data_IF_890562426777
#
_entry.id   IF_890562426777
#
_cell.length_a   1.000
_cell.length_b   1.000
_cell.length_c   1.000
_cell.angle_alpha   90.00
_cell.angle_beta   90.00
_cell.angle_gamma   90.00
#
_symmetry.space_group_name_H-M   'P 1'
#
loop_
_entity.id
_entity.type
_entity.pdbx_description
1 polymer ?
#
# COMPACT_ATOMS: atom_id res chain seq x y z
N UNK A 1 28.27 1.12 1.23
CA UNK A 1 27.05 1.14 1.32
C UNK A 1 26.95 0.02 2.64
N UNK A 2 26.69 1.57 3.97
CA UNK A 2 27.15 0.68 4.93
C UNK A 2 26.38 -0.50 6.07
N UNK A 3 27.05 -1.11 6.21
CA UNK A 3 27.10 -2.12 7.54
C UNK A 3 25.73 -2.10 8.01
N UNK A 4 24.67 -0.97 8.79
CA UNK A 4 23.66 -0.77 9.42
C UNK A 4 22.52 -1.24 8.68
N UNK A 5 22.28 -0.83 7.34
CA UNK A 5 21.64 -1.08 6.62
C UNK A 5 21.37 -3.00 6.12
N UNK A 6 22.59 -3.53 6.06
CA UNK A 6 22.77 -4.94 6.13
C UNK A 6 21.68 -5.62 7.34
N UNK A 7 22.60 -4.83 8.77
CA UNK A 7 22.11 -5.42 9.53
C UNK A 7 20.83 -5.25 10.37
N UNK A 8 20.07 -4.14 9.81
CA UNK A 8 18.49 -4.41 9.66
C UNK A 8 17.95 -5.34 8.79
N UNK A 9 18.57 -5.16 7.51
CA UNK A 9 17.69 -5.93 6.73
C UNK A 9 17.67 -7.32 7.02
N UNK A 10 18.64 -7.92 7.49
CA UNK A 10 19.24 -9.18 7.93
C UNK A 10 18.30 -9.61 9.45
N UNK A 11 18.45 -8.65 10.15
CA UNK A 11 17.54 -8.96 11.33
C UNK A 11 16.07 -8.99 11.19
N UNK A 12 15.28 -7.79 10.47
CA UNK A 12 14.08 -7.99 9.88
C UNK A 12 13.81 -9.10 9.29
N UNK A 13 14.78 -9.96 8.78
CA UNK A 13 14.53 -11.27 8.21
C UNK A 13 14.46 -12.62 8.97
N UNK A 14 15.62 -12.51 9.98
CA UNK A 14 15.64 -13.43 10.64
C UNK A 14 14.51 -13.18 11.93
N UNK A 15 13.75 -12.29 12.27
CA UNK A 15 12.27 -11.84 13.14
C UNK A 15 11.82 -12.91 12.43
N UNK A 16 11.22 -12.30 10.91
CA UNK A 16 10.22 -12.72 9.88
C UNK A 16 10.45 -14.27 9.77
N UNK A 17 11.18 -15.30 9.91
CA UNK A 17 11.57 -16.41 10.47
C UNK A 17 11.55 -16.98 11.65
N UNK A 18 11.83 -16.34 12.49
CA UNK A 18 11.37 -16.62 13.54
C UNK A 18 9.57 -16.72 13.98
N UNK A 19 9.15 -16.04 13.38
CA UNK A 19 7.96 -15.58 13.29
C UNK A 19 6.99 -16.78 12.87
N UNK A 20 7.65 -17.26 11.39
CA UNK A 20 7.14 -18.41 10.62
C UNK A 20 7.68 -19.59 11.33
N UNK A 21 8.37 -20.21 12.10
CA UNK A 21 8.77 -21.03 12.74
C UNK A 21 7.54 -21.06 14.08
N UNK A 22 7.52 -19.92 14.66
CA UNK A 22 6.48 -19.78 15.60
C UNK A 22 4.95 -19.86 15.26
N UNK A 23 4.77 -19.72 13.65
CA UNK A 23 3.44 -20.28 13.26
C UNK A 23 3.52 -21.21 12.88
N UNK A 24 4.20 -21.75 12.56
CA UNK A 24 4.13 -23.73 12.61
C UNK A 24 3.93 -24.24 14.04
N UNK A 25 4.11 -23.46 14.71
CA UNK A 25 3.90 -24.31 16.46
C UNK A 25 2.77 -24.08 16.76
N UNK A 26 1.72 -23.10 17.11
CA UNK A 26 0.94 -22.53 17.25
C UNK A 26 -0.73 -22.76 16.46
N UNK A 27 -0.90 -23.98 16.26
CA UNK A 27 -2.40 -24.05 15.83
C UNK A 27 -3.42 -22.90 15.98
N UNK A 28 -3.36 -22.13 16.85
CA UNK A 28 -4.58 -22.19 17.39
C UNK A 28 -4.62 -19.89 17.64
N UNK A 29 -3.37 -19.49 16.98
CA UNK A 29 -3.37 -18.18 16.84
C UNK A 29 -2.91 -17.56 15.97
N UNK A 30 -3.31 -18.06 14.56
CA UNK A 30 -2.99 -17.21 13.24
C UNK A 30 -3.61 -16.03 12.83
N UNK A 31 -4.65 -15.61 13.52
CA UNK A 31 -4.72 -14.14 13.39
C UNK A 31 -4.07 -13.04 14.04
N UNK A 32 -3.88 -13.14 15.55
CA UNK A 32 -2.99 -12.32 16.66
C UNK A 32 -1.45 -12.25 15.42
N UNK A 33 -0.82 -14.09 15.32
CA UNK A 33 0.18 -13.90 14.61
C UNK A 33 0.41 -12.99 13.17
N UNK A 34 -0.65 -13.09 12.32
CA UNK A 34 -1.41 -12.15 11.49
C UNK A 34 -0.37 -11.14 11.59
N UNK A 35 -1.44 -10.08 12.27
CA UNK A 35 -0.81 -8.80 12.87
C UNK A 35 0.23 -8.48 13.25
N UNK A 36 1.05 -9.71 14.06
CA UNK A 36 2.38 -9.11 14.12
C UNK A 36 3.38 -9.27 13.15
N UNK A 37 2.93 -10.22 12.07
CA UNK A 37 4.01 -10.26 11.20
C UNK A 37 3.60 -9.02 10.08
N UNK A 38 2.56 -8.49 10.09
CA UNK A 38 1.96 -7.45 9.17
C UNK A 38 2.70 -5.63 9.98
N UNK A 39 2.34 -5.96 11.22
CA UNK A 39 3.06 -5.19 11.66
C UNK A 39 4.99 -4.98 11.80
N UNK A 40 5.14 -6.14 12.14
CA UNK A 40 6.77 -6.07 11.41
C UNK A 40 7.51 -5.70 10.12
N UNK A 41 5.92 -6.06 9.29
CA UNK A 41 6.69 -5.56 7.99
C UNK A 41 6.82 -4.61 7.76
N UNK A 42 5.85 -3.56 8.16
CA UNK A 42 5.50 -2.17 8.22
C UNK A 42 6.66 -1.29 9.17
N UNK A 43 6.97 -2.01 9.97
CA UNK A 43 8.15 -1.29 10.84
C UNK A 43 9.44 -0.51 10.32
N UNK A 44 9.94 -1.05 9.58
CA UNK A 44 11.00 -0.65 9.01
C UNK A 44 10.82 0.28 7.95
N UNK A 45 9.72 0.42 7.68
CA UNK A 45 8.97 1.57 6.80
C UNK A 45 8.64 2.60 7.63
N UNK A 46 8.14 2.98 8.79
CA UNK A 46 8.02 3.98 9.68
C UNK A 46 9.18 4.40 10.33
N UNK A 47 10.53 3.10 10.90
CA UNK A 47 11.54 3.86 11.22
C UNK A 47 12.25 4.80 10.50
N UNK A 48 12.08 4.24 9.62
CA UNK A 48 13.33 4.81 8.66
C UNK A 48 12.30 6.47 8.11
N UNK A 49 11.18 6.66 7.88
CA UNK A 49 10.64 7.73 8.03
C UNK A 49 11.56 8.23 9.47
N UNK A 50 10.55 7.84 10.29
CA UNK A 50 10.81 8.72 11.51
C UNK A 50 12.30 9.45 11.86
N UNK A 51 13.38 8.72 11.29
CA UNK A 51 14.36 8.84 11.49
C UNK A 51 14.87 10.01 10.25
N UNK A 52 14.37 10.06 9.45
CA UNK A 52 14.75 10.92 8.34
C UNK A 52 14.38 12.59 8.81
N UNK A 53 15.47 13.16 8.55
CA UNK A 53 15.20 14.84 9.08
C UNK A 53 14.66 15.52 8.03
N UNK A 54 13.00 15.04 8.00
CA UNK A 54 12.14 15.92 6.84
C UNK A 54 12.02 17.32 7.38
N UNK A 55 12.06 18.47 6.44
CA UNK A 55 11.17 19.45 6.64
C UNK A 55 9.24 19.26 6.36
N UNK A 56 9.04 20.27 7.50
CA UNK A 56 7.78 20.44 7.96
C UNK A 56 6.99 20.69 6.36
N UNK A 57 7.44 21.08 5.45
CA UNK A 57 6.44 20.91 4.26
C UNK A 57 6.93 19.94 3.53
N UNK A 58 7.39 18.48 3.61
CA UNK A 58 7.52 17.30 3.47
C UNK A 58 6.13 16.67 3.73
N UNK A 59 6.12 16.71 5.50
CA UNK A 59 5.63 16.19 6.43
C UNK A 59 4.19 16.63 5.98
N UNK A 60 3.86 18.14 5.59
CA UNK A 60 2.62 17.97 5.53
C UNK A 60 1.86 18.06 4.37
N UNK A 61 2.95 17.63 2.99
CA UNK A 61 2.98 17.22 1.91
C UNK A 61 2.31 16.07 2.40
N UNK A 62 2.79 15.05 2.94
CA UNK A 62 2.66 13.80 2.79
C UNK A 62 0.98 13.38 3.81
N UNK A 63 0.74 14.40 4.33
CA UNK A 63 -0.02 13.94 5.11
C UNK A 63 -1.45 14.74 4.52
N UNK A 64 -1.41 15.98 3.39
CA UNK A 64 -2.19 16.24 2.73
C UNK A 64 -2.64 15.05 1.51
N UNK A 65 -1.63 14.65 1.32
CA UNK A 65 -1.89 13.49 -0.01
C UNK A 65 -2.55 12.45 0.65
N UNK A 66 -1.83 11.79 1.92
CA UNK A 66 -3.05 10.77 2.83
C UNK A 66 -4.50 11.02 2.87
N UNK A 67 -4.43 12.28 2.96
CA UNK A 67 -6.11 12.67 3.49
C UNK A 67 -6.77 12.98 2.31
N UNK A 68 -6.30 13.26 0.80
CA UNK A 68 -6.81 13.32 -0.42
C UNK A 68 -7.25 11.88 -0.70
N UNK A 69 -6.06 11.42 -0.40
CA UNK A 69 -6.11 9.73 -0.79
C UNK A 69 -7.53 8.93 -0.19
N UNK A 70 -7.68 9.04 1.17
CA UNK A 70 -8.74 8.67 2.34
C UNK A 70 -9.86 9.22 1.49
N UNK A 71 -10.07 10.72 1.56
CA UNK A 71 -11.49 11.51 1.48
C UNK A 71 -12.02 10.68 -0.09
N UNK A 72 -11.11 10.58 -0.92
CA UNK A 72 -11.64 10.13 -2.45
C UNK A 72 -12.00 8.54 -2.06
N UNK A 73 -12.15 7.59 -1.01
CA UNK A 73 -13.12 6.67 -0.72
C UNK A 73 -14.53 6.91 -0.60
N UNK A 74 -14.38 7.79 0.46
CA UNK A 74 -15.67 8.14 1.25
C UNK A 74 -16.75 8.41 0.15
N UNK A 75 -17.00 9.39 -0.95
CA UNK A 75 -18.04 9.19 -1.93
C UNK A 75 -18.27 8.20 -2.74
N UNK A 76 -17.14 7.23 -2.63
CA UNK A 76 -17.21 5.92 -3.63
C UNK A 76 -17.62 4.66 -2.60
N UNK A 77 -18.03 5.32 -1.26
CA UNK A 77 -18.34 3.92 -0.43
C UNK A 77 -19.44 3.60 -1.43
N UNK A 78 -20.58 3.78 -1.71
CA UNK A 78 -21.61 3.22 -2.22
C UNK A 78 -21.60 2.26 -3.46
N UNK A 79 -20.63 2.71 -3.85
CA UNK A 79 -19.33 1.96 -5.05
C UNK A 79 -18.44 0.97 -4.96
N UNK A 80 -19.23 -0.73 -4.82
CA UNK A 80 -18.22 -1.39 -4.08
C UNK A 80 -16.68 -1.69 -5.01
N UNK A 81 -15.13 -1.37 -3.92
CA UNK A 81 -14.23 -1.55 -4.54
C UNK A 81 -13.93 -0.91 -6.00
N UNK A 82 -14.89 0.37 -6.04
CA UNK A 82 -14.58 1.56 -6.88
C UNK A 82 -13.83 2.35 -6.00
N UNK A 83 -12.27 2.53 -5.99
CA UNK A 83 -11.54 3.27 -5.09
C UNK A 83 -10.20 4.09 -5.91
N UNK A 84 -10.82 5.37 -5.62
CA UNK A 84 -9.34 6.22 -6.33
C UNK A 84 -8.51 6.30 -5.39
N UNK A 85 -8.99 5.96 -4.16
CA UNK A 85 -7.49 5.88 -3.22
C UNK A 85 -6.34 5.56 -3.90
N UNK A 86 -6.11 4.47 -4.20
CA UNK A 86 -4.78 3.53 -5.06
C UNK A 86 -4.46 4.46 -6.33
N UNK A 87 -5.26 5.15 -7.03
CA UNK A 87 -4.29 5.65 -8.22
C UNK A 87 -4.02 6.92 -7.33
N UNK A 88 -4.58 7.85 -6.07
CA UNK A 88 -3.86 9.46 -5.78
C UNK A 88 -2.64 8.69 -4.88
N UNK A 89 -2.48 7.38 -3.81
CA UNK A 89 -1.52 6.75 -3.29
C UNK A 89 -0.10 6.48 -4.42
N UNK A 90 -0.48 6.11 -5.59
CA UNK A 90 0.10 5.93 -7.10
C UNK A 90 0.97 6.65 -7.63
N UNK A 91 0.08 8.05 -7.93
CA UNK A 91 0.40 9.08 -8.37
C UNK A 91 1.71 10.02 -7.57
N UNK A 92 1.31 9.34 -6.22
CA UNK A 92 2.27 10.52 -5.05
C UNK A 92 3.29 9.49 -5.09
N UNK A 93 3.50 8.04 -4.94
CA UNK A 93 4.67 7.61 -5.12
C UNK A 93 5.78 7.54 -6.14
N UNK A 94 4.82 7.96 -7.64
CA UNK A 94 5.43 8.15 -8.56
C UNK A 94 6.00 9.60 -8.85
N UNK A 95 5.78 10.40 -7.92
CA UNK A 95 6.53 11.88 -7.81
C UNK A 95 7.40 12.19 -6.91
N UNK A 96 7.23 11.42 -6.00
CA UNK A 96 8.15 11.39 -4.57
C UNK A 96 8.47 10.21 -4.23
N UNK A 97 8.72 9.52 -4.37
CA UNK A 97 9.26 8.15 -4.10
C UNK A 97 8.35 7.02 -2.99
N UNK A 98 8.88 5.85 -3.41
CA UNK A 98 8.56 5.00 -2.41
C UNK A 98 8.33 5.01 -1.27
N UNK A 99 8.97 5.62 -0.03
CA UNK A 99 8.75 5.76 1.09
C UNK A 99 7.40 6.52 1.48
N UNK A 100 7.60 7.52 0.38
CA UNK A 100 6.50 8.40 0.57
C UNK A 100 5.02 7.76 -0.19
N UNK A 101 4.92 7.23 -0.99
CA UNK A 101 4.16 6.14 -1.50
C UNK A 101 3.22 5.12 -0.16
N UNK A 102 4.87 4.59 0.52
CA UNK A 102 4.07 4.15 1.68
C UNK A 102 3.24 4.62 2.58
N UNK A 103 3.62 5.57 2.92
CA UNK A 103 3.03 6.16 3.76
C UNK A 103 2.04 7.06 3.76
N UNK A 104 1.48 7.73 2.53
CA UNK A 104 0.33 7.89 1.80
C UNK A 104 -0.55 7.37 1.81
N UNK A 105 0.05 5.58 1.70
CA UNK A 105 -0.84 4.66 1.55
C UNK A 105 -1.79 3.98 2.89
N UNK A 106 -0.39 3.59 3.67
CA UNK A 106 -1.34 3.41 5.39
C UNK A 106 -1.75 4.59 5.64
N UNK A 107 -1.82 6.07 5.56
CA UNK A 107 -2.44 6.77 6.35
C UNK A 107 -3.95 7.16 5.42
N UNK A 108 -3.66 6.81 4.32
CA UNK A 108 -5.15 6.78 3.94
C UNK A 108 -5.95 5.44 4.32
N UNK A 109 -5.54 4.62 4.11
CA UNK A 109 -6.09 3.46 5.08
C UNK A 109 -6.89 3.61 6.67
N UNK A 110 -5.64 4.08 7.49
CA UNK A 110 -6.27 4.30 9.11
C UNK A 110 -7.22 5.36 8.76
N UNK A 111 -6.99 6.51 7.97
CA UNK A 111 -8.04 7.68 8.27
C UNK A 111 -9.47 7.92 7.55
N UNK A 112 -9.11 6.87 6.57
CA UNK A 112 -10.64 6.36 5.57
C UNK A 112 -11.27 5.91 6.46
N UNK A 113 -10.69 4.97 7.30
CA UNK A 113 -11.80 3.84 7.98
C UNK A 113 -12.42 4.72 9.34
N UNK A 114 -11.47 5.95 9.58
CA UNK A 114 -12.25 6.45 10.74
C UNK A 114 -13.80 7.45 10.28
N UNK A 115 -13.76 7.41 8.92
CA UNK A 115 -15.10 8.01 8.23
C UNK A 115 -16.27 6.45 8.04
N UNK A 116 -15.47 5.63 7.46
CA UNK A 116 -15.82 4.20 6.55
C UNK A 116 -16.32 2.83 7.69
N UNK A 117 -15.92 2.98 8.81
CA UNK A 117 -15.65 1.89 10.23
C UNK A 117 -14.19 1.45 10.16
N UNK A 118 -13.75 1.51 11.12
CA UNK A 118 -12.18 0.65 11.97
C UNK A 118 -12.57 -0.79 12.19
N UNK A 119 -11.43 -1.71 11.87
CA UNK A 119 -11.51 -2.68 12.55
C UNK A 119 -10.22 -3.82 12.30
N UNK A 120 -10.39 -4.82 12.54
CA UNK A 120 -9.33 -5.67 12.23
C UNK A 120 -8.52 -5.88 10.92
N UNK A 121 -9.27 -5.63 9.88
CA UNK A 121 -8.68 -5.49 8.61
C UNK A 121 -7.45 -4.32 8.21
N UNK A 122 -7.95 -2.96 9.04
CA UNK A 122 -6.75 -1.84 9.22
C UNK A 122 -5.73 -1.77 9.05
N UNK A 123 -4.64 -2.95 9.38
CA UNK A 123 -3.54 -3.06 9.12
C UNK A 123 -3.26 -3.40 7.94
N UNK A 124 -4.16 -4.35 7.52
CA UNK A 124 -3.69 -5.46 6.14
C UNK A 124 -3.99 -4.03 4.79
N UNK A 125 -5.10 -2.96 5.63
CA UNK A 125 -5.37 -2.02 4.15
C UNK A 125 -4.63 -1.30 4.31
N UNK A 126 -3.36 -0.51 5.34
CA UNK A 126 -2.61 -0.23 5.65
C UNK A 126 -1.41 -0.37 4.46
N UNK A 127 -1.29 -1.88 4.66
CA UNK A 127 0.26 -3.04 4.54
C UNK A 127 -0.37 -2.70 2.63
N UNK A 128 -1.57 -3.06 2.26
CA UNK A 128 -1.66 -3.38 1.12
C UNK A 128 -1.51 -2.04 0.01
N UNK A 129 -1.92 -0.57 0.59
CA UNK A 129 -2.14 0.41 0.18
C UNK A 129 -0.81 0.99 0.37
N UNK A 130 -0.23 0.70 1.46
CA UNK A 130 1.20 0.86 1.75
C UNK A 130 2.35 0.43 0.20
N UNK A 131 1.75 -0.67 -0.13
CA UNK A 131 2.69 -1.89 -0.84
C UNK A 131 2.20 -1.17 -2.51
N UNK A 132 1.53 -0.91 -2.68
CA UNK A 132 1.01 -0.46 -3.93
C UNK A 132 1.78 1.15 -3.93
N UNK A 133 2.17 1.56 -2.72
CA UNK A 133 2.56 2.80 -3.40
C UNK A 133 4.29 2.85 -3.52
N UNK A 134 4.72 1.87 -2.71
CA UNK A 134 5.77 1.34 -2.39
C UNK A 134 6.70 0.91 -3.42
N UNK A 135 6.00 0.31 -3.98
CA UNK A 135 6.20 -0.98 -5.21
C UNK A 135 5.70 0.19 -6.34
N UNK A 136 5.00 1.27 -6.86
CA UNK A 136 4.75 2.36 -7.90
C UNK A 136 5.95 2.95 -7.65
N UNK A 137 6.68 3.70 -6.46
CA UNK A 137 7.63 4.66 -6.18
C UNK A 137 8.99 3.70 -6.65
N UNK A 138 9.33 2.40 -6.30
CA UNK A 138 10.56 1.66 -6.54
C UNK A 138 10.57 1.91 -7.87
N UNK A 139 9.72 1.36 -8.75
CA UNK A 139 9.73 1.01 -10.79
C UNK A 139 9.36 2.27 -10.97
N UNK A 140 9.50 3.51 -10.18
CA UNK A 140 9.10 4.88 -10.93
C UNK A 140 9.90 5.50 -11.75
N UNK A 141 11.17 4.87 -12.10
CA UNK A 141 12.34 5.15 -12.94
C UNK A 141 12.19 4.42 -14.25
N UNK A 142 11.44 3.21 -14.25
CA UNK A 142 11.73 2.22 -15.12
C UNK A 142 11.52 2.54 -16.54
N UNK A 143 11.43 2.06 -17.84
CA UNK A 143 10.17 2.29 -18.82
C UNK A 143 9.18 2.12 -18.69
N UNK A 144 8.98 1.11 -17.85
CA UNK A 144 7.78 0.38 -17.61
C UNK A 144 6.89 1.38 -17.31
N UNK A 145 7.14 2.01 -16.15
CA UNK A 145 6.28 2.71 -15.73
C UNK A 145 6.38 4.15 -15.74
N UNK A 146 7.51 4.45 -16.64
CA UNK A 146 6.94 5.90 -17.90
C UNK A 146 5.82 5.95 -18.66
N UNK A 147 5.86 4.58 -19.34
CA UNK A 147 4.35 4.62 -20.43
C UNK A 147 3.29 4.75 -19.39
N UNK A 148 2.27 4.50 -20.36
CA UNK A 148 0.92 4.93 -19.94
C UNK A 148 0.20 3.20 -19.67
N UNK A 149 0.34 2.58 -20.59
CA UNK A 149 0.47 1.49 -20.56
C UNK A 149 0.78 0.58 -19.34
N UNK A 150 2.33 0.88 -18.97
CA UNK A 150 2.86 -0.06 -17.92
C UNK A 150 2.32 0.38 -16.88
N UNK A 151 1.72 2.09 -16.47
CA UNK A 151 0.99 2.25 -15.16
C UNK A 151 -0.81 1.43 -15.24
N UNK A 152 -1.28 0.94 -15.98
CA UNK A 152 -2.46 0.82 -16.28
C UNK A 152 -2.25 -0.92 -15.73
N UNK A 153 -0.95 -0.99 -16.21
CA UNK A 153 -0.94 -2.96 -16.10
C UNK A 153 -0.65 -3.25 -14.81
N UNK A 154 0.14 -2.26 -14.03
CA UNK A 154 0.79 -2.01 -12.19
C UNK A 154 -0.48 -2.03 -11.79
N UNK A 155 -1.28 -0.92 -12.30
CA UNK A 155 -2.87 -0.32 -11.11
C UNK A 155 -3.79 -1.92 -11.60
N UNK A 156 -3.77 -2.09 -12.62
CA UNK A 156 -4.62 -3.45 -12.80
C UNK A 156 -4.38 -4.80 -12.08
N UNK A 157 -3.09 -4.69 -11.82
CA UNK A 157 -2.53 -5.98 -11.36
C UNK A 157 -2.74 -6.00 -9.66
N UNK A 158 -2.54 -4.55 -9.06
CA UNK A 158 -2.38 -4.31 -7.92
C UNK A 158 -3.74 -4.24 -7.54
N UNK A 159 -4.80 -4.56 -8.34
CA UNK A 159 -6.81 -4.34 -7.57
C UNK A 159 -6.74 -5.91 -7.55
N UNK A 160 -6.24 -6.80 -8.07
CA UNK A 160 -5.90 -8.15 -8.00
C UNK A 160 -5.33 -8.49 -6.82
N UNK A 161 -4.45 -7.99 -6.37
CA UNK A 161 -3.32 -8.00 -5.37
C UNK A 161 -3.84 -7.74 -3.93
N UNK A 162 -4.10 -6.85 -3.87
CA UNK A 162 -4.78 -5.90 -3.07
C UNK A 162 -6.08 -6.85 -2.61
N UNK A 163 -7.14 -7.10 -3.02
CA UNK A 163 -8.09 -8.69 -3.10
C UNK A 163 -7.37 -9.37 -2.51
N UNK A 164 -6.73 -9.80 -3.46
CA UNK A 164 -6.05 -11.56 -2.43
C UNK A 164 -5.29 -11.47 -1.22
N UNK A 165 -4.80 -9.70 -0.99
CA UNK A 165 -4.03 -10.05 0.10
C UNK A 165 -4.95 -9.46 1.53
N UNK A 166 -6.50 -9.20 0.80
CA UNK A 166 -7.39 -9.02 2.43
C UNK A 166 -8.60 -10.49 2.38
N UNK A 167 -8.15 -10.80 0.88
CA UNK A 167 -8.55 -12.35 1.20
C UNK A 167 -7.75 -13.26 2.66
N UNK A 168 -6.56 -13.03 2.60
CA UNK A 168 -6.05 -13.81 3.35
C UNK A 168 -6.64 -13.75 4.44
N UNK A 169 -6.50 -12.26 5.04
CA UNK A 169 -6.91 -11.50 6.58
C UNK A 169 -8.13 -12.30 6.73
N UNK A 170 -9.34 -12.23 5.72
CA UNK A 170 -10.43 -12.84 6.03
C UNK A 170 -10.57 -14.54 6.06
N UNK A 171 -9.45 -14.78 5.38
CA UNK A 171 -9.82 -16.33 5.55
C UNK A 171 -9.18 -16.86 6.92
N UNK A 172 -7.86 -16.16 7.49
CA UNK A 172 -7.42 -16.20 8.94
C UNK A 172 -8.33 -15.78 9.77
N UNK A 173 -9.16 -14.71 9.93
CA UNK A 173 -9.83 -14.46 11.09
C UNK A 173 -10.89 -15.22 10.91
N UNK A 174 -12.03 -15.56 10.01
CA UNK A 174 -12.93 -16.25 10.02
C UNK A 174 -13.48 -17.71 10.21
N UNK A 175 -12.14 -18.03 9.75
CA UNK A 175 -12.15 -19.90 9.41
C UNK A 175 -11.27 -20.61 10.18
N UNK A 176 -11.52 -20.99 11.44
CA UNK A 176 -11.00 -22.15 12.00
C UNK A 176 -10.30 -23.22 11.25
N UNK A 177 -11.02 -23.85 10.53
CA UNK A 177 -10.04 -24.86 9.32
C UNK A 177 -9.82 -24.15 8.03
N UNK A 178 -8.72 -24.08 7.55
CA UNK A 178 -7.94 -23.69 6.39
C UNK A 178 -8.09 -24.71 5.67
N UNK A 179 -8.83 -25.00 4.48
CA UNK A 179 -8.61 -25.90 3.24
C UNK A 179 -8.81 -25.38 1.82
N UNK A 180 -8.15 -25.95 0.86
CA UNK A 180 -8.47 -25.76 -0.47
C UNK A 180 -9.58 -25.02 -1.22
N UNK A 181 -10.38 -25.92 -1.00
CA UNK A 181 -11.78 -25.33 -1.37
C UNK A 181 -12.08 -24.42 -0.70
N UNK A 182 -12.28 -23.88 0.58
CA UNK A 182 -12.32 -22.58 1.79
C UNK A 182 -12.06 -21.77 0.62
N UNK A 183 -10.35 -21.97 0.59
CA UNK A 183 -9.87 -21.11 -0.12
C UNK A 183 -10.02 -20.41 -1.74
N UNK A 184 -9.93 -21.68 -2.58
CA UNK A 184 -10.68 -21.34 -3.44
C UNK A 184 -12.26 -20.80 -3.62
N UNK A 185 -13.13 -21.10 -3.12
CA UNK A 185 -14.43 -20.45 -2.65
C UNK A 185 -13.95 -18.97 -2.53
N UNK A 186 -12.94 -18.66 -1.65
CA UNK A 186 -12.78 -17.13 -1.28
C UNK A 186 -12.56 -16.33 -2.47
N UNK A 187 -11.09 -16.62 -3.08
CA UNK A 187 -10.72 -15.89 -4.13
C UNK A 187 -11.88 -16.04 -5.48
N UNK A 188 -12.76 -17.20 -5.89
CA UNK A 188 -13.75 -16.62 -6.53
C UNK A 188 -14.79 -15.96 -6.54
N UNK A 189 -15.63 -16.06 -4.91
CA UNK A 189 -15.96 -15.38 -4.58
C UNK A 189 -15.97 -13.50 -4.47
N UNK A 190 -14.48 -12.95 -4.13
CA UNK A 190 -13.81 -11.82 -4.28
C UNK A 190 -13.86 -11.43 -5.98
N UNK A 191 -13.73 -11.91 -7.13
CA UNK A 191 -13.27 -11.92 -8.52
C UNK A 191 -13.96 -10.74 -8.96
N UNK A 192 -15.51 -10.54 -8.43
CA UNK A 192 -16.06 -9.51 -8.97
C UNK A 192 -15.04 -8.00 -8.47
N UNK A 193 -15.53 -8.08 -7.31
CA UNK A 193 -14.98 -7.03 -6.24
C UNK A 193 -12.99 -6.87 -6.35
N UNK A 194 -12.39 -7.68 -6.93
CA UNK A 194 -10.95 -7.33 -7.14
C UNK A 194 -10.77 -6.77 -8.88
N UNK A 195 -11.81 -7.58 -9.38
CA UNK A 195 -11.75 -6.91 -10.90
C UNK A 195 -12.64 -5.11 -11.36
N UNK A 196 -13.58 -5.40 -10.02
CA UNK A 196 -13.76 -4.19 -10.11
C UNK A 196 -12.75 -2.71 -9.51
N UNK A 197 -12.26 -3.15 -8.68
CA UNK A 197 -10.57 -2.89 -8.46
C UNK A 197 -10.01 -2.38 -9.35
N UNK A 198 -9.15 -3.50 -10.20
CA UNK A 198 -8.65 -3.39 -11.32
C UNK A 198 -8.59 -2.46 -12.11
N UNK A 199 -10.02 -2.56 -12.61
CA UNK A 199 -10.60 -1.78 -13.65
C UNK A 199 -10.93 -0.28 -13.48
N UNK A 200 -11.12 -0.18 -12.21
CA UNK A 200 -11.55 1.37 -11.30
C UNK A 200 -9.90 1.92 -11.52
N UNK A 201 -8.94 1.25 -11.04
CA UNK A 201 -7.34 1.71 -11.37
C UNK A 201 -6.90 2.31 -12.54
N UNK A 202 -7.28 1.21 -13.68
CA UNK A 202 -6.98 1.69 -15.13
C UNK A 202 -7.84 2.96 -15.69
N UNK A 203 -8.86 2.68 -15.27
CA UNK A 203 -10.15 4.32 -15.50
C UNK A 203 -9.38 5.36 -14.68
N UNK A 204 -9.02 5.35 -13.56
CA UNK A 204 -8.64 6.51 -13.30
C UNK A 204 -7.12 6.99 -13.84
N UNK A 205 -6.26 5.29 -13.63
CA UNK A 205 -4.73 6.06 -14.30
C UNK A 205 -4.85 6.48 -15.92
N UNK A 206 -5.70 5.93 -16.35
CA UNK A 206 -6.07 6.49 -17.96
C UNK A 206 -6.62 8.33 -18.32
N UNK A 207 -7.38 8.30 -17.50
CA UNK A 207 -7.92 9.57 -17.54
C UNK A 207 -7.29 10.63 -16.64
N UNK A 208 -6.68 10.21 -15.75
CA UNK A 208 -5.98 11.59 -15.33
C UNK A 208 -4.84 11.68 -14.10
N UNK A 209 -3.96 10.60 -14.91
CA UNK A 209 -2.31 10.40 -14.35
C UNK A 209 -1.39 11.27 -15.03
N UNK A 210 -1.78 12.02 -16.22
CA UNK A 210 -0.87 12.83 -16.89
C UNK A 210 -0.72 14.47 -16.17
N UNK A 211 -2.44 15.02 -15.79
CA UNK A 211 -2.58 15.55 -15.22
C UNK A 211 -2.00 15.89 -13.66
N UNK A 212 -2.19 14.67 -13.04
CA UNK A 212 -1.96 14.61 -11.65
C UNK A 212 -0.33 14.52 -11.52
N UNK A 213 0.37 14.09 -12.33
CA UNK A 213 1.68 14.23 -12.35
C UNK A 213 2.26 15.14 -12.45
N UNK A 214 1.89 16.37 -13.42
CA UNK A 214 2.08 17.54 -14.02
C UNK A 214 2.58 18.62 -12.60
N UNK A 215 0.99 18.02 -11.68
CA UNK A 215 0.33 19.10 -10.71
C UNK A 215 1.68 18.57 -9.27
N UNK A 216 1.91 17.77 -9.24
CA UNK A 216 2.70 17.07 -8.18
C UNK A 216 4.24 17.35 -8.48
N UNK A 217 4.18 17.33 -9.77
CA UNK A 217 5.91 17.47 -10.03
C UNK A 217 5.91 19.37 -9.68
N UNK A 218 5.17 20.44 -10.11
CA UNK A 218 5.09 21.46 -9.95
C UNK A 218 4.97 22.00 -8.24
N UNK A 219 4.46 21.18 -8.00
CA UNK A 219 4.26 21.92 -5.64
C UNK A 219 5.83 20.65 -6.00
N UNK A 220 6.55 19.90 -6.25
CA UNK A 220 7.75 19.38 -5.68
C UNK A 220 8.75 20.53 -6.09
N UNK A 221 8.50 21.17 -7.24
CA UNK A 221 9.54 22.03 -7.71
C UNK A 221 9.82 23.17 -6.99
N UNK A 222 8.34 23.44 -6.98
CA UNK A 222 8.22 25.28 -6.37
C UNK A 222 9.22 24.91 -4.63
N UNK A 223 8.37 23.94 -4.15
CA UNK A 223 8.77 23.89 -2.46
C UNK A 223 10.36 23.24 -2.46
N UNK A 224 10.75 23.18 -3.34
CA UNK A 224 12.37 22.41 -3.74
C UNK A 224 12.02 20.69 -2.34
N UNK A 225 10.64 20.45 -2.52
CA UNK A 225 10.31 18.98 -1.96
C UNK A 225 11.46 17.79 -2.17
N UNK A 226 11.87 16.79 -1.46
CA UNK A 226 12.60 15.84 -1.59
C UNK A 226 13.40 15.82 -2.73
N UNK A 227 13.99 16.44 -3.12
CA UNK A 227 15.32 16.73 -4.03
C UNK A 227 15.32 14.89 -4.65
N UNK A 228 15.58 14.53 -5.85
CA UNK A 228 16.19 13.23 -6.54
C UNK A 228 17.67 13.21 -6.11
N UNK A 229 18.11 12.66 -4.71
CA UNK A 229 19.47 12.08 -4.20
C UNK A 229 19.68 11.17 -5.93
N UNK A 230 20.00 11.90 -6.97
CA UNK A 230 20.89 11.34 -8.10
C UNK A 230 22.08 12.06 -7.88
N UNK A 231 23.15 11.67 -7.59
CA UNK A 231 24.27 11.11 -7.26
C UNK A 231 24.98 9.83 -7.58
#
# INVERSE_FOLDING_TARGET
MGKLKRTIYVGSMAAAVVVMAVVLWMDKYYLPLSFMMIGLAMLPFFIRFERKSMKAEEILLIAMLGAIAAVSRVPFAPLPSVQPTSFVIMMSALVFGPEVGFLVGSIAAVVSNMFLGQGPWTPWQMFCWGMIGFTAGLLRNTRFMKSLWGKNIFGFSWGFLFGWIMNLWFLIGMYEHLNWKVFASAYVASFYFDLAHALSNVFFISIFSAIWIKILLRVKTKYGLLPSNEK
#
